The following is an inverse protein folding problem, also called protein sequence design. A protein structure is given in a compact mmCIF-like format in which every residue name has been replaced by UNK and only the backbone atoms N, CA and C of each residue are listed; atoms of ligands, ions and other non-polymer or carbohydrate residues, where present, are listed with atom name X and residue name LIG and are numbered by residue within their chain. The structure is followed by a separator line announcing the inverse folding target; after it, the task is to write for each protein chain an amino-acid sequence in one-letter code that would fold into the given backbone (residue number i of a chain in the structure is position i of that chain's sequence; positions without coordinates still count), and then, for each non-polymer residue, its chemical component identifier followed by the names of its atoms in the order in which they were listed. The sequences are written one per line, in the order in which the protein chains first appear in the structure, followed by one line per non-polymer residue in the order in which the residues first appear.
data_IF_243969489377
#
_entry.id   IF_243969489377
#
_cell.length_a   1.000
_cell.length_b   1.000
_cell.length_c   1.000
_cell.angle_alpha   90.00
_cell.angle_beta   90.00
_cell.angle_gamma   90.00
#
_symmetry.space_group_name_H-M   'P 1'
#
loop_
_entity.id
_entity.type
_entity.pdbx_description
1 polymer ?
#
# COMPACT_ATOMS: atom_id res chain seq x y z
N UNK A 1 -32.39 19.86 7.61
CA UNK A 1 -32.65 19.06 8.78
C UNK A 1 -33.82 18.64 8.64
N UNK A 2 -33.07 17.18 8.99
CA UNK A 2 -34.18 16.36 9.06
C UNK A 2 -35.16 16.44 10.22
N UNK A 3 -36.59 16.16 10.15
CA UNK A 3 -37.52 16.15 10.93
C UNK A 3 -37.18 15.39 12.16
N UNK A 4 -36.37 14.53 12.47
CA UNK A 4 -35.68 13.95 13.45
C UNK A 4 -34.86 14.84 14.36
N UNK A 5 -34.43 15.48 14.09
CA UNK A 5 -33.41 16.49 14.05
C UNK A 5 -34.40 17.94 15.38
N UNK A 6 -35.79 18.17 14.84
CA UNK A 6 -36.62 19.08 15.61
C UNK A 6 -37.25 18.28 16.59
N UNK A 7 -37.61 16.90 16.93
CA UNK A 7 -38.42 16.52 17.81
C UNK A 7 -36.96 16.06 18.98
N UNK A 8 -35.90 16.18 18.74
CA UNK A 8 -35.28 16.07 19.77
C UNK A 8 -34.51 17.45 20.14
N UNK A 9 -34.38 17.97 19.60
CA UNK A 9 -34.30 19.88 20.26
C UNK A 9 -35.77 20.03 20.89
N UNK A 10 -37.22 19.96 20.75
CA UNK A 10 -38.00 19.65 21.60
C UNK A 10 -37.94 19.16 22.84
N UNK A 11 -37.39 18.53 23.20
CA UNK A 11 -37.31 17.62 24.55
C UNK A 11 -36.24 17.94 25.00
N UNK A 12 -35.30 18.45 25.08
CA UNK A 12 -33.92 19.63 25.65
C UNK A 12 -34.58 20.70 26.43
N UNK A 13 -34.46 20.25 27.71
CA UNK A 13 -34.87 21.49 28.54
C UNK A 13 -34.17 22.58 28.95
N UNK A 14 -34.10 23.76 27.41
CA UNK A 14 -33.00 24.97 27.22
C UNK A 14 -32.87 24.91 29.05
N UNK A 15 -33.74 25.58 30.15
CA UNK A 15 -33.73 26.29 31.20
C UNK A 15 -32.47 25.44 31.59
N UNK A 16 -32.62 24.34 31.72
CA UNK A 16 -31.04 23.12 32.43
C UNK A 16 -29.85 23.86 31.86
N UNK A 17 -29.73 24.15 30.72
CA UNK A 17 -28.45 24.01 29.43
C UNK A 17 -28.18 25.40 30.07
N UNK A 18 -29.00 26.51 30.15
CA UNK A 18 -28.77 27.79 30.92
C UNK A 18 -27.73 27.98 32.42
N UNK A 19 -28.21 26.56 33.31
CA UNK A 19 -27.39 26.34 34.90
C UNK A 19 -26.18 25.90 34.10
N UNK A 20 -25.97 24.99 33.27
CA UNK A 20 -25.12 24.04 33.26
C UNK A 20 -23.90 24.57 32.46
N UNK A 21 -23.80 25.43 31.71
CA UNK A 21 -23.20 26.55 30.87
C UNK A 21 -22.21 27.27 31.36
N UNK A 22 -22.42 28.37 32.53
CA UNK A 22 -21.66 28.99 33.12
C UNK A 22 -20.59 28.40 34.33
N UNK A 23 -21.24 27.26 34.50
CA UNK A 23 -20.17 26.22 35.37
C UNK A 23 -19.20 25.23 34.46
N UNK A 24 -19.47 25.31 33.13
CA UNK A 24 -18.67 24.55 32.04
C UNK A 24 -18.08 25.10 31.52
N UNK A 25 -18.27 27.02 31.20
CA UNK A 25 -17.66 27.55 30.84
C UNK A 25 -16.55 28.25 32.12
N UNK A 26 -17.00 28.21 33.20
CA UNK A 26 -15.86 28.49 34.94
C UNK A 26 -14.91 27.68 34.79
N UNK A 27 -15.39 26.41 34.56
CA UNK A 27 -14.47 25.10 34.56
C UNK A 27 -13.34 24.99 33.45
N UNK A 28 -14.14 25.80 31.59
CA UNK A 28 -13.25 25.87 30.81
C UNK A 28 -12.19 27.08 30.98
N UNK A 29 -12.35 28.17 31.86
CA UNK A 29 -11.86 29.46 31.93
C UNK A 29 -10.64 28.70 33.01
N UNK A 30 -11.01 28.17 33.89
CA UNK A 30 -9.87 27.90 34.98
C UNK A 30 -8.47 26.77 34.24
N UNK A 31 -8.79 26.33 33.03
CA UNK A 31 -8.02 26.00 32.43
C UNK A 31 -8.04 24.01 33.36
N UNK A 32 -7.10 23.22 32.62
CA UNK A 32 -6.74 21.86 33.74
C UNK A 32 -5.61 22.26 34.40
N UNK A 33 -5.79 21.72 35.58
CA UNK A 33 -5.01 22.08 36.63
C UNK A 33 -3.77 21.21 36.35
N UNK A 34 -3.55 20.31 35.74
CA UNK A 34 -2.56 19.57 35.59
C UNK A 34 -2.53 19.34 34.09
N UNK A 35 -1.72 19.89 33.05
CA UNK A 35 -1.44 19.46 31.62
C UNK A 35 -1.98 17.51 31.62
N UNK A 36 -2.67 17.30 30.38
CA UNK A 36 -2.86 15.86 30.08
C UNK A 36 -1.65 15.33 30.51
N UNK A 37 -1.31 13.88 30.84
CA UNK A 37 -0.60 13.49 30.58
C UNK A 37 -0.14 12.54 29.61
N UNK A 38 0.93 12.58 28.79
CA UNK A 38 1.06 12.18 27.36
C UNK A 38 1.79 10.81 27.20
N UNK A 39 1.92 10.39 28.45
CA UNK A 39 2.68 9.01 28.71
C UNK A 39 1.81 7.82 29.61
N UNK A 40 0.39 7.66 29.32
CA UNK A 40 -0.48 6.76 29.63
C UNK A 40 -0.06 5.56 28.53
N UNK A 41 0.20 4.47 28.97
CA UNK A 41 0.40 3.30 28.30
C UNK A 41 0.17 3.05 27.09
N UNK A 42 -1.81 3.58 27.20
CA UNK A 42 -2.26 3.41 25.79
C UNK A 42 -1.43 3.86 24.57
N UNK A 43 -0.99 5.53 24.85
CA UNK A 43 -0.47 6.44 24.05
C UNK A 43 0.41 5.80 23.68
N UNK A 44 1.42 5.70 24.49
CA UNK A 44 2.56 4.81 24.24
C UNK A 44 2.72 3.25 23.76
N UNK A 45 2.13 2.81 23.78
CA UNK A 45 1.74 1.52 22.96
C UNK A 45 0.71 2.00 21.13
N UNK A 46 -0.02 2.84 21.43
CA UNK A 46 -0.47 3.44 20.04
C UNK A 46 0.79 4.41 19.30
N UNK A 47 1.62 5.18 19.81
CA UNK A 47 2.73 5.40 18.74
C UNK A 47 3.58 4.50 18.72
N UNK A 48 3.94 3.40 19.64
CA UNK A 48 4.63 2.25 19.54
C UNK A 48 4.18 1.75 17.87
N UNK A 49 2.78 1.27 18.12
CA UNK A 49 2.49 0.95 16.41
C UNK A 49 1.90 1.73 15.59
N UNK A 50 1.87 3.04 15.81
CA UNK A 50 1.51 3.87 14.23
C UNK A 50 2.22 4.78 14.91
N UNK A 51 3.48 5.25 14.53
CA UNK A 51 4.53 5.82 14.74
C UNK A 51 4.28 6.93 13.23
N UNK A 52 4.13 8.20 13.51
CA UNK A 52 4.07 9.07 12.46
C UNK A 52 4.99 8.64 11.35
N UNK A 53 6.43 8.51 11.78
CA UNK A 53 7.41 8.39 10.62
C UNK A 53 8.67 7.47 11.81
N UNK A 54 9.23 7.10 10.80
CA UNK A 54 10.46 5.33 11.04
C UNK A 54 11.67 6.16 10.55
N UNK A 55 12.74 6.03 11.45
CA UNK A 55 14.04 6.56 10.47
C UNK A 55 14.48 4.91 10.24
N UNK A 56 14.63 4.97 9.33
CA UNK A 56 15.24 3.11 8.62
C UNK A 56 16.79 3.49 8.50
N UNK A 57 17.88 2.53 8.37
CA UNK A 57 18.82 2.88 7.68
C UNK A 57 18.90 1.48 7.11
N UNK A 58 19.38 1.60 5.62
CA UNK A 58 19.87 0.28 4.60
C UNK A 58 20.79 -0.46 5.41
N UNK A 59 20.35 -1.84 5.45
CA UNK A 59 21.56 -2.74 6.29
C UNK A 59 22.33 -4.08 5.47
N UNK A 60 20.90 -3.60 4.16
CA UNK A 60 21.25 -5.16 3.08
C UNK A 60 21.10 -4.34 2.17
N UNK A 61 21.60 -4.63 0.79
CA UNK A 61 21.22 -5.00 -0.68
C UNK A 61 21.39 -5.67 -1.58
N UNK A 62 20.62 -6.66 -1.64
CA UNK A 62 20.20 -7.81 -2.52
C UNK A 62 20.03 -7.40 -3.80
N UNK A 63 20.62 -7.87 -4.83
CA UNK A 63 20.18 -7.97 -6.47
C UNK A 63 19.07 -8.81 -6.84
N UNK A 64 18.10 -8.77 -7.50
CA UNK A 64 17.09 -9.65 -7.73
C UNK A 64 17.15 -9.29 -9.46
N UNK A 65 16.41 -10.44 -10.10
CA UNK A 65 15.91 -10.71 -11.46
C UNK A 65 15.34 -9.26 -11.93
N UNK A 66 15.34 -9.44 -12.87
CA UNK A 66 15.03 -8.20 -14.15
C UNK A 66 15.40 -6.65 -13.27
N UNK A 67 16.83 -6.70 -12.62
CA UNK A 67 17.42 -5.63 -12.54
C UNK A 67 16.74 -4.85 -11.20
N UNK A 68 16.13 -5.83 -10.24
CA UNK A 68 15.49 -5.32 -8.79
C UNK A 68 16.29 -5.38 -7.88
N UNK A 69 15.89 -4.93 -7.04
CA UNK A 69 16.93 -5.10 -5.54
C UNK A 69 16.12 -5.39 -4.21
N UNK A 70 16.27 -5.86 -3.94
CA UNK A 70 15.75 -5.66 -2.15
C UNK A 70 16.19 -5.12 -1.14
N UNK A 71 16.10 -4.40 -0.57
CA UNK A 71 16.76 -3.52 0.35
C UNK A 71 16.37 -3.92 1.89
N UNK A 72 17.07 -4.56 2.63
CA UNK A 72 16.46 -4.57 4.17
C UNK A 72 17.03 -3.78 4.83
N UNK A 73 15.85 -2.79 5.61
CA UNK A 73 16.06 -1.89 6.27
C UNK A 73 15.70 -1.88 8.12
N UNK A 74 17.12 -1.32 8.66
CA UNK A 74 16.52 -1.35 10.26
C UNK A 74 16.30 -0.22 10.73
N UNK A 75 16.29 -0.62 11.97
CA UNK A 75 15.94 0.81 12.64
C UNK A 75 17.16 1.36 12.83
N UNK A 76 16.99 2.74 12.53
CA UNK A 76 18.38 4.01 12.91
C UNK A 76 18.58 4.30 14.54
N UNK A 77 17.54 3.48 15.18
CA UNK A 77 17.71 4.37 16.48
C UNK A 77 18.33 2.62 17.22
N UNK A 78 17.66 1.68 16.88
CA UNK A 78 17.85 -0.14 17.30
C UNK A 78 16.10 -0.06 17.95
N UNK A 79 16.50 -1.24 18.02
CA UNK A 79 14.76 -1.65 18.67
C UNK A 79 13.75 -2.35 17.87
N UNK A 80 12.55 -2.51 18.26
CA UNK A 80 11.43 -3.17 17.64
C UNK A 80 11.26 -2.15 16.71
N UNK A 81 10.39 -2.21 15.19
CA UNK A 81 9.63 -1.91 14.46
C UNK A 81 8.76 -1.59 14.71
N UNK A 82 7.57 -1.23 14.44
CA UNK A 82 6.38 -0.68 13.91
C UNK A 82 5.50 -2.34 13.77
N UNK A 83 4.60 -2.93 14.04
CA UNK A 83 4.34 -4.21 14.07
C UNK A 83 3.36 -4.12 12.65
N UNK A 84 3.43 -4.98 11.71
CA UNK A 84 3.04 -4.68 10.34
C UNK A 84 1.86 -6.33 9.93
N UNK A 85 0.68 -6.09 9.37
CA UNK A 85 0.21 -7.33 8.35
C UNK A 85 0.57 -7.52 7.23
N UNK A 86 0.70 -8.90 6.76
CA UNK A 86 1.20 -9.45 5.50
C UNK A 86 0.46 -8.84 4.44
N UNK A 87 0.92 -8.26 3.34
CA UNK A 87 0.52 -7.40 2.47
C UNK A 87 0.32 -5.75 2.86
N UNK A 88 0.61 -5.04 3.84
CA UNK A 88 0.75 -3.72 4.16
C UNK A 88 1.96 -3.15 3.73
N UNK A 89 2.18 -1.85 3.63
CA UNK A 89 3.30 -1.04 2.74
C UNK A 89 4.01 0.09 3.58
N UNK A 90 4.92 0.32 3.38
CA UNK A 90 5.72 2.02 4.41
C UNK A 90 6.18 2.57 2.88
N UNK A 91 5.27 4.21 3.20
CA UNK A 91 5.39 5.12 1.70
C UNK A 91 6.59 5.93 2.93
N UNK A 92 7.93 6.18 1.64
CA UNK A 92 9.06 6.87 1.91
C UNK A 92 9.43 8.12 1.69
N UNK A 93 9.72 8.74 2.30
CA UNK A 93 9.96 9.87 1.89
C UNK A 93 11.47 10.25 0.98
N UNK A 94 11.33 10.82 -0.07
CA UNK A 94 12.47 10.46 -0.97
C UNK A 94 12.46 12.24 -1.44
N UNK A 95 14.10 12.71 -1.12
CA UNK A 95 14.86 14.28 -1.80
C UNK A 95 15.33 13.46 -3.02
N UNK A 96 14.64 13.69 -4.15
CA UNK A 96 15.45 13.82 -5.24
C UNK A 96 15.69 15.19 -6.16
N UNK A 97 16.67 15.69 -6.18
CA UNK A 97 17.16 17.16 -6.55
C UNK A 97 16.56 18.04 -5.87
N UNK A 98 15.83 18.91 -6.39
CA UNK A 98 14.95 19.89 -5.60
C UNK A 98 13.33 18.87 -5.03
N UNK A 99 13.28 18.17 -5.60
CA UNK A 99 11.70 17.38 -5.30
C UNK A 99 11.87 16.93 -3.94
N UNK A 100 10.87 16.80 -3.19
CA UNK A 100 10.43 15.91 -2.39
C UNK A 100 8.99 15.37 -2.64
N UNK A 101 8.53 14.32 -2.43
CA UNK A 101 7.96 13.04 -3.08
C UNK A 101 7.86 11.42 -1.95
N UNK A 102 6.73 11.29 -2.08
CA UNK A 102 6.72 10.14 -1.75
C UNK A 102 6.05 8.29 -2.36
N UNK A 103 7.21 7.31 -1.77
CA UNK A 103 6.70 6.63 -2.51
C UNK A 103 6.03 5.09 -1.98
N UNK A 104 5.06 4.10 -2.30
CA UNK A 104 5.06 3.14 -1.79
C UNK A 104 5.50 2.14 -1.77
N UNK A 105 6.10 1.01 -1.40
CA UNK A 105 6.76 -0.20 -1.00
C UNK A 105 6.14 -1.17 -0.27
N UNK A 106 5.55 -2.24 -0.67
CA UNK A 106 5.23 -3.26 -0.02
C UNK A 106 6.13 -3.91 0.79
N UNK A 107 5.85 -3.90 1.95
CA UNK A 107 6.69 -4.81 2.84
C UNK A 107 6.90 -6.10 2.22
N UNK A 108 8.17 -6.57 2.42
CA UNK A 108 8.03 -7.89 1.62
C UNK A 108 9.10 -8.80 2.39
N UNK A 109 8.72 -9.18 3.89
CA UNK A 109 9.62 -9.87 4.69
C UNK A 109 8.34 -10.70 5.75
N UNK A 110 9.01 -11.66 6.27
CA UNK A 110 8.31 -12.27 7.70
C UNK A 110 8.08 -11.13 8.79
N UNK A 111 6.40 -11.18 9.10
CA UNK A 111 6.45 -10.76 10.00
C UNK A 111 6.78 -10.20 11.59
N UNK A 112 8.00 -11.46 11.75
CA UNK A 112 8.66 -11.43 12.61
C UNK A 112 9.46 -10.52 12.60
N UNK A 113 10.07 -10.22 11.71
CA UNK A 113 10.98 -9.20 11.45
C UNK A 113 10.85 -7.61 12.14
N UNK A 114 9.75 -7.28 12.03
CA UNK A 114 9.19 -6.20 13.04
C UNK A 114 9.89 -6.10 14.14
N UNK A 115 9.81 -7.35 15.35
CA UNK A 115 10.38 -8.00 15.93
C UNK A 115 11.69 -7.64 16.66
N UNK A 116 12.02 -7.84 15.42
CA UNK A 116 13.72 -7.68 15.10
C UNK A 116 14.28 -6.67 14.65
N UNK A 117 13.54 -5.15 14.84
CA UNK A 117 13.77 -4.04 14.43
C UNK A 117 14.26 -3.75 12.83
N UNK A 118 13.85 -4.99 12.13
CA UNK A 118 13.83 -4.55 10.59
C UNK A 118 12.68 -5.26 9.71
N UNK A 119 13.17 -4.00 8.14
CA UNK A 119 11.84 -4.78 6.73
C UNK A 119 12.27 -4.56 6.15
N UNK A 120 11.98 -5.53 5.26
CA UNK A 120 12.77 -5.71 3.72
C UNK A 120 11.48 -4.91 2.51
N UNK A 121 12.10 -4.44 1.54
CA UNK A 121 10.99 -3.91 0.37
C UNK A 121 11.78 -4.52 -0.55
N UNK A 122 11.37 -5.06 -1.94
CA UNK A 122 11.67 -5.26 -3.02
C UNK A 122 10.96 -4.04 -4.00
N UNK A 123 12.36 -3.19 -4.83
CA UNK A 123 11.91 -2.76 -5.70
C UNK A 123 12.53 -2.56 -6.99
N UNK A 124 11.52 -2.70 -8.19
CA UNK A 124 11.76 -3.34 -9.53
C UNK A 124 12.04 -1.63 -10.03
N UNK A 125 13.32 -1.51 -10.91
CA UNK A 125 13.15 -0.61 -12.10
C UNK A 125 12.39 -0.64 -13.15
N UNK A 126 12.08 0.65 -13.65
CA UNK A 126 11.24 0.77 -14.71
C UNK A 126 11.84 1.72 -16.02
N UNK A 127 11.27 1.14 -17.54
CA UNK A 127 11.54 2.13 -18.06
C UNK A 127 11.73 3.82 -18.20
N UNK A 128 10.42 4.31 -17.46
CA UNK A 128 10.45 5.78 -17.30
C UNK A 128 10.28 5.80 -15.75
N UNK A 129 10.62 4.95 -14.74
CA UNK A 129 10.63 5.08 -13.36
C UNK A 129 11.64 6.26 -12.80
N UNK A 130 11.14 7.17 -12.43
CA UNK A 130 11.70 8.21 -11.72
C UNK A 130 12.68 7.53 -10.47
N UNK A 131 11.46 7.59 -9.35
CA UNK A 131 11.96 6.87 -7.84
C UNK A 131 12.01 5.68 -8.14
N UNK A 132 11.91 4.69 -8.22
CA UNK A 132 11.88 3.59 -8.30
C UNK A 132 13.50 3.14 -8.88
N UNK A 133 13.77 3.78 -9.91
CA UNK A 133 14.98 3.84 -10.68
C UNK A 133 16.30 5.17 -9.91
N UNK A 134 15.89 5.66 -9.40
CA UNK A 134 16.63 6.57 -8.26
C UNK A 134 16.98 5.31 -7.13
N UNK A 135 16.09 4.91 -6.43
CA UNK A 135 16.12 4.23 -5.80
C UNK A 135 17.32 3.20 -5.76
N UNK A 136 17.17 2.29 -6.84
CA UNK A 136 18.08 1.26 -7.24
C UNK A 136 19.33 1.45 -7.19
N UNK A 137 19.52 2.86 -7.74
CA UNK A 137 21.18 3.54 -8.20
C UNK A 137 21.40 4.17 -6.84
N UNK A 138 20.90 4.81 -5.91
CA UNK A 138 21.69 5.69 -4.84
C UNK A 138 21.48 4.99 -3.73
N UNK A 139 20.55 4.01 -3.65
CA UNK A 139 20.63 3.06 -2.39
C UNK A 139 21.32 2.31 -1.78
N UNK A 140 22.01 2.66 -1.05
CA UNK A 140 23.34 1.53 -0.24
C UNK A 140 23.41 1.41 0.79
N UNK A 141 24.06 0.74 1.29
CA UNK A 141 24.29 0.38 2.98
C UNK A 141 24.85 1.34 4.08
N UNK A 142 24.32 1.87 4.37
CA UNK A 142 23.93 2.73 5.21
C UNK A 142 23.47 4.30 4.90
N UNK A 143 22.80 3.96 3.86
CA UNK A 143 21.57 5.09 3.21
C UNK A 143 20.83 5.43 4.50
N UNK A 144 20.36 6.17 4.93
CA UNK A 144 19.16 6.77 6.17
C UNK A 144 18.04 7.26 5.37
N UNK A 145 17.05 6.36 6.14
CA UNK A 145 15.40 7.27 4.99
C UNK A 145 14.07 7.34 6.02
N UNK A 146 13.63 7.98 5.79
CA UNK A 146 12.31 8.29 6.38
C UNK A 146 11.35 7.44 6.10
N UNK A 147 10.10 6.73 6.75
CA UNK A 147 9.32 6.15 5.94
C UNK A 147 7.83 6.43 7.22
N UNK A 148 7.14 6.07 6.86
CA UNK A 148 5.49 6.10 7.79
C UNK A 148 5.76 4.50 8.65
N UNK A 149 4.81 4.64 9.42
CA UNK A 149 4.37 3.50 9.97
C UNK A 149 3.90 2.30 8.75
N UNK A 150 3.60 1.42 8.83
CA UNK A 150 2.95 0.17 8.10
C UNK A 150 1.27 0.94 7.56
N UNK A 151 1.31 0.99 6.59
CA UNK A 151 -0.40 1.10 5.46
C UNK A 151 -0.73 -0.16 4.91
N UNK A 152 -2.02 0.51 4.65
CA UNK A 152 -2.83 0.03 3.39
C UNK A 152 -3.57 -0.91 4.49
N UNK A 153 -4.37 -1.77 3.20
CA UNK A 153 -5.59 -2.98 3.87
C UNK A 153 -6.01 -4.11 2.83
N UNK A 154 -4.84 -3.78 1.78
CA UNK A 154 -4.42 -5.20 1.40
C UNK A 154 -4.02 -6.25 1.96
N UNK A 155 -4.29 -6.88 3.03
CA UNK A 155 -4.67 -7.74 3.79
C UNK A 155 -5.33 -8.86 4.34
N UNK A 156 -5.24 -10.58 4.95
CA UNK A 156 -6.38 -10.90 5.39
C UNK A 156 -6.75 -10.85 6.75
N UNK A 157 -8.54 -10.56 6.46
CA UNK A 157 -9.22 -10.31 7.33
C UNK A 157 -10.30 -11.06 7.84
N UNK A 158 -10.18 -11.97 9.14
CA UNK A 158 -11.36 -12.96 8.68
C UNK A 158 -12.60 -12.72 9.19
N UNK A 159 -13.48 -11.24 9.44
CA UNK A 159 -14.43 -11.17 9.12
C UNK A 159 -14.91 -10.25 7.76
N UNK A 160 -14.10 -10.15 6.69
CA UNK A 160 -14.27 -9.74 5.24
C UNK A 160 -13.84 -10.88 4.53
N UNK A 161 -12.81 -11.45 4.67
CA UNK A 161 -12.03 -12.50 3.41
C UNK A 161 -12.64 -13.86 3.66
N UNK A 162 -12.57 -14.97 3.27
CA UNK A 162 -12.66 -16.50 3.14
C UNK A 162 -11.22 -16.94 3.31
N UNK A 163 -11.47 -18.21 4.75
CA UNK A 163 -10.06 -18.96 4.67
C UNK A 163 -8.95 -19.37 3.47
N UNK A 164 -9.76 -19.79 2.05
CA UNK A 164 -8.91 -19.90 1.30
C UNK A 164 -9.01 -18.21 0.52
N UNK A 165 -7.94 -18.12 -0.06
CA UNK A 165 -7.59 -17.18 -0.96
C UNK A 165 -6.42 -17.41 -2.31
N UNK A 166 -7.69 -16.77 -3.38
CA UNK A 166 -6.66 -16.92 -4.95
C UNK A 166 -5.91 -15.90 -4.85
N UNK A 167 -4.71 -15.84 -5.17
CA UNK A 167 -4.18 -14.82 -5.25
C UNK A 167 -3.58 -14.84 -6.84
N UNK A 168 -3.35 -13.58 -7.37
CA UNK A 168 -3.06 -13.32 -8.67
C UNK A 168 -1.96 -12.05 -8.43
N UNK A 169 -0.88 -12.23 -8.99
CA UNK A 169 0.23 -10.95 -9.34
C UNK A 169 0.91 -10.92 -10.32
N UNK A 170 1.86 -9.77 -10.99
CA UNK A 170 2.35 -9.70 -12.13
C UNK A 170 3.38 -8.69 -11.32
N UNK A 171 4.94 -9.50 -11.49
CA UNK A 171 6.20 -9.27 -11.97
C UNK A 171 6.45 -8.65 -9.93
N UNK A 172 6.71 -7.19 -10.07
CA UNK A 172 6.53 -6.71 -8.52
C UNK A 172 5.30 -6.81 -7.64
N UNK A 173 4.50 -7.21 -8.45
CA UNK A 173 3.05 -7.31 -7.46
C UNK A 173 3.17 -8.67 -6.41
N UNK A 174 4.28 -9.50 -6.71
CA UNK A 174 4.61 -10.89 -5.94
C UNK A 174 4.79 -10.08 -4.21
N UNK A 175 5.56 -8.88 -4.06
CA UNK A 175 5.87 -8.58 -2.92
C UNK A 175 5.03 -8.40 -1.71
N UNK A 176 3.83 -8.38 -1.90
CA UNK A 176 2.81 -8.39 -0.82
C UNK A 176 2.57 -9.76 -0.65
N UNK A 177 2.53 -10.69 -1.50
CA UNK A 177 1.77 -12.29 -1.27
C UNK A 177 3.27 -12.96 -0.41
N UNK A 178 4.48 -12.37 -1.22
CA UNK A 178 5.54 -12.92 -0.16
C UNK A 178 5.41 -12.84 0.81
N UNK A 179 5.11 -11.55 1.61
CA UNK A 179 5.14 -11.46 2.85
C UNK A 179 4.26 -12.45 3.62
N UNK A 180 2.69 -12.82 2.85
CA UNK A 180 1.76 -12.91 3.29
C UNK A 180 2.20 -14.97 3.27
N UNK A 181 3.09 -15.82 1.92
CA UNK A 181 3.61 -16.64 2.38
C UNK A 181 4.27 -17.09 3.38
N UNK A 182 5.29 -15.71 3.54
CA UNK A 182 6.24 -15.82 4.82
C UNK A 182 5.05 -16.30 5.98
N UNK A 183 4.22 -15.18 6.45
CA UNK A 183 3.45 -15.42 7.50
C UNK A 183 2.58 -17.13 7.55
N UNK A 184 2.21 -17.36 6.50
CA UNK A 184 1.50 -18.47 6.50
C UNK A 184 3.05 -19.66 7.12
N UNK A 185 3.99 -19.51 6.46
CA UNK A 185 5.12 -20.53 7.04
C UNK A 185 5.62 -20.68 8.11
N UNK A 186 5.57 -18.60 9.45
CA UNK A 186 5.58 -18.66 10.58
C UNK A 186 4.71 -19.49 11.08
N UNK A 187 3.25 -19.64 10.71
CA UNK A 187 2.19 -19.72 11.15
C UNK A 187 1.71 -18.71 11.84
N UNK A 188 1.73 -17.63 11.82
CA UNK A 188 1.40 -16.42 12.14
C UNK A 188 -0.07 -15.91 11.48
N UNK A 189 -0.44 -16.64 10.25
CA UNK A 189 -1.73 -16.71 9.72
C UNK A 189 -2.51 -17.62 9.12
N UNK A 190 -3.95 -18.13 9.59
CA UNK A 190 -4.41 -18.83 9.41
C UNK A 190 -5.38 -18.57 8.30
N UNK A 191 -4.92 -18.76 6.64
CA UNK A 191 -5.25 -18.79 5.83
C UNK A 191 -4.76 -19.71 4.72
N UNK A 192 -5.71 -19.97 3.92
CA UNK A 192 -4.78 -20.89 2.57
C UNK A 192 -4.51 -20.30 1.46
N UNK A 193 -3.44 -19.58 0.81
CA UNK A 193 -3.17 -19.08 -0.40
C UNK A 193 -2.56 -20.20 -1.60
N UNK A 194 -3.44 -20.25 -3.00
CA UNK A 194 -3.14 -20.48 -3.94
C UNK A 194 -3.02 -19.19 -4.62
N UNK A 195 -1.59 -18.99 -5.21
CA UNK A 195 -0.72 -18.19 -5.87
C UNK A 195 -0.56 -18.39 -7.14
N UNK A 196 -1.30 -17.71 -8.56
CA UNK A 196 -0.93 -17.54 -9.61
C UNK A 196 0.02 -16.31 -9.64
N UNK A 197 1.51 -16.85 -10.41
CA UNK A 197 2.15 -16.02 -10.54
C UNK A 197 2.08 -15.88 -12.12
N UNK A 198 2.04 -14.53 -12.14
CA UNK A 198 2.41 -14.34 -13.83
C UNK A 198 3.43 -13.50 -14.25
N UNK A 199 4.51 -14.31 -14.86
CA UNK A 199 5.87 -13.70 -15.37
C UNK A 199 6.04 -13.65 -16.93
N UNK A 200 6.48 -13.13 -17.58
CA UNK A 200 7.22 -13.02 -18.58
C UNK A 200 7.50 -14.49 -19.50
N UNK A 201 8.70 -14.61 -18.49
CA UNK A 201 9.70 -15.80 -18.90
C UNK A 201 10.30 -16.09 -16.81
N UNK A 202 11.11 -17.02 -17.08
CA UNK A 202 11.18 -17.27 -15.90
C UNK A 202 12.45 -16.27 -15.20
N UNK A 203 13.51 -16.10 -16.13
CA UNK A 203 14.45 -14.72 -15.86
C UNK A 203 13.98 -13.54 -15.28
N UNK A 204 12.05 -13.12 -15.36
CA UNK A 204 12.18 -12.16 -14.96
C UNK A 204 10.97 -12.61 -13.41
N UNK A 205 11.20 -13.79 -12.82
CA UNK A 205 10.38 -14.16 -11.88
C UNK A 205 11.02 -13.63 -10.37
N UNK A 206 10.44 -12.33 -9.97
CA UNK A 206 10.97 -11.93 -8.49
C UNK A 206 10.66 -13.10 -7.21
N UNK A 207 12.16 -13.08 -6.61
CA UNK A 207 11.52 -13.84 -5.32
C UNK A 207 11.56 -15.25 -5.61
N UNK A 208 11.33 -16.23 -6.84
CA UNK A 208 11.21 -17.21 -7.18
C UNK A 208 11.81 -18.52 -6.27
N UNK A 209 13.01 -18.53 -6.50
CA UNK A 209 13.55 -19.88 -5.63
C UNK A 209 13.31 -19.48 -3.81
N UNK A 210 13.28 -18.29 -3.91
CA UNK A 210 12.65 -17.98 -1.86
C UNK A 210 11.60 -18.74 -1.73
N UNK A 211 10.57 -18.02 -3.05
CA UNK A 211 8.54 -18.52 -3.28
C UNK A 211 8.34 -20.19 -3.01
N UNK A 212 9.39 -20.89 -4.10
CA UNK A 212 8.97 -21.96 -4.32
C UNK A 212 9.79 -23.03 -2.56
N UNK A 213 10.78 -22.24 -2.19
CA UNK A 213 11.42 -22.94 -0.97
C UNK A 213 9.74 -22.91 -0.13
N UNK A 214 9.01 -21.67 0.43
CA UNK A 214 8.37 -21.52 0.69
C UNK A 214 7.01 -22.58 0.87
N UNK A 215 6.84 -22.38 -0.64
CA UNK A 215 5.46 -23.68 -1.27
C UNK A 215 6.10 -24.96 -0.12
N UNK A 216 7.47 -25.31 -0.79
CA UNK A 216 7.57 -26.90 -0.60
C UNK A 216 7.72 -27.43 1.16
N UNK A 217 7.73 -26.27 1.81
CA UNK A 217 7.83 -26.18 3.08
C UNK A 217 6.07 -25.99 3.68
N UNK A 218 5.52 -25.05 3.40
CA UNK A 218 4.12 -25.10 3.51
C UNK A 218 2.83 -25.60 2.87
N UNK A 219 2.33 -26.40 3.67
CA UNK A 219 1.41 -26.91 3.03
C UNK A 219 -0.36 -26.01 2.60
N UNK A 220 -0.27 -25.04 3.07
CA UNK A 220 -0.72 -23.49 3.18
C UNK A 220 -1.02 -22.80 1.97
N UNK A 221 0.19 -23.19 1.26
CA UNK A 221 0.76 -22.54 0.51
C UNK A 221 0.96 -22.97 -1.50
N UNK A 222 -0.04 -22.85 -2.04
CA UNK A 222 0.72 -23.99 -3.46
C UNK A 222 1.02 -22.73 -4.17
N UNK A 223 1.86 -22.68 -4.80
CA UNK A 223 2.62 -21.58 -5.75
C UNK A 223 2.07 -22.26 -7.10
N UNK A 224 1.81 -21.69 -8.27
CA UNK A 224 1.80 -21.42 -9.99
C UNK A 224 1.80 -20.84 -10.96
N UNK A 225 3.18 -20.59 -11.40
CA UNK A 225 3.84 -19.87 -12.24
C UNK A 225 3.06 -20.11 -13.60
N UNK A 226 2.78 -18.62 -13.96
CA UNK A 226 1.76 -18.57 -15.21
C UNK A 226 2.99 -17.62 -16.31
N UNK A 227 3.37 -18.18 -16.88
CA UNK A 227 4.67 -18.10 -18.02
C UNK A 227 3.93 -17.49 -19.53
N UNK A 228 4.16 -16.50 -20.13
CA UNK A 228 3.91 -15.99 -21.12
C UNK A 228 4.30 -16.66 -22.43
N UNK A 229 6.26 -16.62 -22.29
CA UNK A 229 7.06 -17.11 -23.03
C UNK A 229 7.06 -18.39 -23.05
N UNK A 230 6.31 -18.99 -21.74
CA UNK A 230 6.21 -20.70 -21.89
C UNK A 230 7.28 -21.36 -20.77
N UNK A 231 6.97 -22.61 -20.28
CA UNK A 231 8.01 -23.15 -19.74
C UNK A 231 7.83 -22.65 -18.01
N UNK A 232 6.57 -22.22 -17.58
CA UNK A 232 5.77 -22.40 -16.42
C UNK A 232 4.75 -24.13 -16.04
N UNK A 233 4.38 -23.89 -15.21
CA UNK A 233 3.24 -24.63 -14.58
C UNK A 233 1.73 -24.44 -16.04
N UNK A 234 1.88 -23.47 -15.98
CA UNK A 234 0.52 -22.72 -17.13
C UNK A 234 1.45 -21.69 -17.70
N UNK A 235 1.04 -21.79 -19.31
CA UNK A 235 1.65 -20.91 -20.30
C UNK A 235 0.82 -19.86 -20.85
N UNK A 236 1.22 -18.85 -21.22
CA UNK A 236 0.48 -17.49 -21.45
C UNK A 236 0.22 -16.00 -20.24
N UNK A 237 -1.33 -15.76 -19.99
CA UNK A 237 -1.24 -15.04 -19.16
C UNK A 237 -2.81 -15.41 -18.41
N UNK A 238 -2.93 -14.74 -17.31
CA UNK A 238 -4.47 -15.90 -16.14
C UNK A 238 -5.31 -15.01 -17.01
N UNK A 239 -6.04 -15.80 -16.94
CA UNK A 239 -7.10 -15.82 -17.75
C UNK A 239 -8.46 -16.21 -16.89
N UNK A 240 -9.75 -15.93 -17.20
CA UNK A 240 -11.04 -17.12 -16.35
C UNK A 240 -10.69 -18.57 -16.30
N UNK A 241 -10.82 -18.93 -17.58
CA UNK A 241 -10.42 -20.60 -17.01
C UNK A 241 -9.35 -21.37 -16.18
N UNK A 242 -8.64 -20.19 -15.87
CA UNK A 242 -7.44 -20.38 -15.31
C UNK A 242 -7.76 -19.81 -13.61
N UNK A 243 -8.33 -19.42 -13.81
CA UNK A 243 -8.85 -18.72 -12.23
C UNK A 243 -9.84 -19.51 -11.82
N UNK A 244 -10.86 -20.27 -12.67
CA UNK A 244 -12.02 -21.29 -12.51
C UNK A 244 -10.99 -22.59 -12.21
N UNK A 245 -10.03 -22.64 -12.62
CA UNK A 245 -9.30 -24.47 -12.59
C UNK A 245 -9.05 -24.38 -11.25
N UNK A 246 -7.86 -22.87 -10.85
CA UNK A 246 -7.06 -23.21 -9.26
C UNK A 246 -8.22 -22.25 -8.52
N UNK A 247 -9.33 -21.87 -8.48
CA UNK A 247 -10.43 -21.97 -7.33
C UNK A 247 -10.49 -22.20 -6.54
N UNK A 248 -10.40 -22.70 -5.16
CA UNK A 248 -10.99 -23.27 -4.19
C UNK A 248 -12.02 -24.07 -4.02
N UNK A 249 -12.79 -25.15 -3.82
CA UNK A 249 -13.86 -25.54 -3.57
C UNK A 249 -14.91 -24.66 -2.42
N UNK A 250 -15.59 -24.24 -2.69
CA UNK A 250 -16.71 -23.39 -2.22
C UNK A 250 -16.41 -22.22 -2.09
N UNK A 251 -16.41 -21.78 -0.27
CA UNK A 251 -15.88 -19.88 -0.60
C UNK A 251 -14.80 -19.03 -0.22
N UNK A 252 -14.09 -18.36 -1.09
CA UNK A 252 -12.90 -17.89 -1.36
C UNK A 252 -12.61 -16.44 -1.79
N UNK A 253 -11.66 -16.09 -1.48
CA UNK A 253 -11.48 -14.78 -1.68
C UNK A 253 -10.17 -14.29 -2.20
N UNK A 254 -10.82 -13.46 -3.72
CA UNK A 254 -9.58 -12.71 -4.60
C UNK A 254 -8.51 -11.90 -4.22
N UNK A 255 -7.65 -11.91 -4.92
CA UNK A 255 -6.47 -10.99 -4.07
C UNK A 255 -5.85 -10.72 -5.60
N UNK A 256 -5.50 -9.87 -6.01
CA UNK A 256 -5.22 -9.19 -7.13
C UNK A 256 -3.61 -8.33 -6.75
N UNK A 257 -2.61 -8.31 -7.41
CA UNK A 257 -1.84 -7.17 -6.95
C UNK A 257 -1.19 -7.18 -8.51
N UNK A 258 -0.71 -5.83 -8.73
CA UNK A 258 0.24 -5.70 -10.05
C UNK A 258 0.04 -4.66 -10.56
N UNK A 259 0.86 -4.44 -12.11
CA UNK A 259 0.64 -3.02 -13.09
C UNK A 259 -0.40 -3.20 -13.23
N UNK A 260 -0.37 -1.62 -13.42
CA UNK A 260 -2.04 -1.19 -13.96
C UNK A 260 -2.66 -2.16 -14.75
N UNK A 261 -1.91 -2.47 -16.13
CA UNK A 261 -2.27 -2.94 -17.15
C UNK A 261 -3.04 -4.33 -17.09
N UNK A 262 -2.12 -4.93 -16.43
CA UNK A 262 -2.27 -6.24 -15.49
C UNK A 262 -3.73 -5.83 -14.84
N UNK A 263 -3.96 -5.41 -13.99
CA UNK A 263 -5.24 -4.98 -13.46
C UNK A 263 -6.20 -4.66 -14.30
N UNK A 264 -6.25 -4.08 -15.27
CA UNK A 264 -6.86 -3.72 -16.11
C UNK A 264 -7.81 -4.91 -16.99
N UNK A 265 -6.50 -5.77 -17.43
CA UNK A 265 -7.41 -6.99 -17.94
C UNK A 265 -7.83 -7.93 -17.45
N UNK A 266 -7.40 -7.73 -15.80
CA UNK A 266 -8.11 -8.64 -15.32
C UNK A 266 -9.50 -8.24 -14.83
N UNK A 267 -9.76 -7.15 -14.88
CA UNK A 267 -11.73 -7.36 -14.64
C UNK A 267 -12.33 -8.13 -15.27
N UNK A 268 -12.15 -8.13 -16.94
CA UNK A 268 -13.09 -8.65 -17.69
C UNK A 268 -13.02 -10.46 -17.42
N UNK A 269 -11.71 -10.69 -16.51
CA UNK A 269 -11.25 -12.32 -16.29
C UNK A 269 -12.05 -12.44 -15.00
N UNK A 270 -12.49 -11.20 -14.65
CA UNK A 270 -13.11 -11.59 -13.20
C UNK A 270 -14.83 -11.91 -13.42
N UNK A 271 -15.62 -11.54 -14.05
CA UNK A 271 -16.91 -11.17 -14.89
C UNK A 271 -17.51 -12.72 -14.64
N UNK A 272 -16.86 -13.74 -15.06
CA UNK A 272 -17.53 -15.54 -14.98
C UNK A 272 -17.57 -15.73 -13.75
N UNK A 273 -16.44 -15.11 -12.78
CA UNK A 273 -16.47 -15.80 -11.75
C UNK A 273 -17.82 -15.28 -10.38
N UNK A 274 -18.09 -14.05 -10.99
CA UNK A 274 -19.83 -14.30 -10.17
C UNK A 274 -19.16 -13.94 -8.80
N UNK A 275 -17.87 -13.56 -7.95
CA UNK A 275 -17.39 -12.79 -7.24
C UNK A 275 -18.21 -11.67 -6.68
N UNK A 276 -18.63 -11.94 -5.06
CA UNK A 276 -18.83 -10.21 -4.77
C UNK A 276 -17.81 -9.67 -4.54
N UNK A 277 -17.92 -8.28 -4.94
CA UNK A 277 -17.02 -7.05 -5.06
C UNK A 277 -16.10 -7.31 -3.64
N UNK A 278 -17.28 -7.64 -2.26
CA UNK A 278 -16.43 -7.63 -0.66
C UNK A 278 -15.43 -9.08 -0.89
N UNK A 279 -15.27 -10.02 -1.57
CA UNK A 279 -14.49 -10.97 -1.42
C UNK A 279 -13.04 -10.51 -2.55
N UNK A 280 -13.35 -9.44 -3.27
CA UNK A 280 -12.25 -9.35 -4.14
C UNK A 280 -11.42 -7.95 -3.22
N UNK A 281 -9.83 -8.34 -3.52
CA UNK A 281 -9.28 -7.18 -3.30
C UNK A 281 -7.83 -6.64 -4.17
N UNK A 282 -8.09 -5.70 -4.46
CA UNK A 282 -6.93 -5.19 -5.65
C UNK A 282 -5.98 -4.07 -4.70
N UNK A 283 -4.89 -4.36 -5.46
CA UNK A 283 -3.38 -3.20 -5.27
C UNK A 283 -3.23 -3.22 -6.58
N UNK A 284 -3.34 -2.12 -6.95
CA UNK A 284 -1.94 -1.62 -8.30
C UNK A 284 -1.17 -0.12 -7.74
N UNK A 285 -0.06 -0.72 -8.54
CA UNK A 285 0.95 -0.04 -8.40
C UNK A 285 0.80 0.89 -9.66
N UNK A 286 1.57 2.29 -9.50
CA UNK A 286 1.22 3.50 -10.55
C UNK A 286 -0.12 3.81 -10.80
N UNK A 287 -0.14 5.24 -11.74
CA UNK A 287 -1.32 5.21 -12.27
C UNK A 287 -1.23 4.73 -13.44
N UNK A 288 -3.02 4.42 -13.91
CA UNK A 288 -3.58 3.84 -14.91
C UNK A 288 -3.26 4.82 -15.95
N UNK A 289 -2.31 5.29 -17.32
CA UNK A 289 -2.20 5.96 -18.30
C UNK A 289 -3.74 6.16 -18.98
N UNK A 290 -4.33 4.93 -18.80
CA UNK A 290 -6.26 4.91 -19.50
C UNK A 290 -6.47 5.70 -18.67
N UNK A 291 -6.85 6.02 -17.93
CA UNK A 291 -7.41 6.37 -17.11
C UNK A 291 -7.35 8.40 -17.24
N UNK A 292 -6.22 8.46 -18.34
CA UNK A 292 -5.97 9.98 -18.30
C UNK A 292 -6.57 9.77 -19.53
N UNK A 293 -6.79 9.25 -20.63
CA UNK A 293 -7.41 9.88 -22.00
C UNK A 293 -8.81 10.00 -22.19
N UNK A 294 -9.73 8.90 -21.37
CA UNK A 294 -10.99 8.90 -21.05
C UNK A 294 -11.83 10.05 -20.64
N UNK A 295 -12.78 11.33 -21.86
CA UNK A 295 -12.81 12.16 -21.21
C UNK A 295 -12.10 13.11 -21.60
N UNK A 296 -11.04 13.47 -22.04
CA UNK A 296 -9.94 14.18 -22.56
C UNK A 296 -10.76 15.51 -23.31
N UNK A 297 -11.29 16.78 -22.38
CA UNK A 297 -11.54 17.62 -23.60
C UNK A 297 -10.53 17.59 -25.30
N UNK A 298 -11.27 18.06 -26.44
CA UNK A 298 -10.60 18.05 -27.57
C UNK A 298 -9.29 19.00 -27.70
N UNK A 299 -8.33 18.69 -27.67
CA UNK A 299 -7.04 19.15 -28.11
C UNK A 299 -6.73 19.85 -26.62
N UNK A 300 -6.83 19.33 -25.66
CA UNK A 300 -6.05 18.98 -24.37
C UNK A 300 -4.86 18.24 -24.17
N UNK A 301 -4.21 17.51 -25.12
CA UNK A 301 -3.48 16.64 -25.28
C UNK A 301 -1.79 17.57 -25.87
N UNK A 302 -1.26 16.93 -24.71
CA UNK A 302 0.24 18.11 -25.37
C UNK A 302 0.27 19.56 -24.58
N UNK A 303 -0.86 20.04 -23.98
CA UNK A 303 -0.65 21.53 -23.44
C UNK A 303 -0.78 21.32 -22.04
N UNK A 304 -0.27 22.59 -21.27
CA UNK A 304 0.26 22.43 -19.81
C UNK A 304 -0.40 23.80 -19.61
N UNK A 305 -1.39 23.84 -18.39
CA UNK A 305 -2.45 24.07 -18.01
C UNK A 305 -1.66 24.63 -16.31
N UNK A 306 -2.10 26.05 -15.98
CA UNK A 306 -1.73 26.49 -14.60
C UNK A 306 -2.52 26.05 -13.71
N UNK A 307 -2.02 25.56 -12.85
CA UNK A 307 -2.52 25.55 -11.40
C UNK A 307 -2.53 26.39 -10.10
N UNK A 308 -3.53 26.89 -9.77
CA UNK A 308 -3.24 27.74 -8.57
C UNK A 308 -3.63 26.45 -7.42
N UNK A 309 -2.36 26.35 -6.49
CA UNK A 309 -2.70 25.80 -5.56
C UNK A 309 -2.40 26.29 -4.46
N UNK A 310 -3.35 26.15 -3.46
CA UNK A 310 -3.58 26.57 -1.77
C UNK A 310 -3.23 25.69 -0.66
N UNK A 311 -1.99 25.73 -0.25
CA UNK A 311 -1.63 25.09 0.86
C UNK A 311 -1.23 26.13 2.01
N UNK A 312 -2.46 25.50 3.35
CA UNK A 312 -2.14 26.12 4.16
C UNK A 312 -2.39 28.05 3.94
N UNK A 313 -2.26 28.60 4.20
CA UNK A 313 -2.32 30.07 3.76
C UNK A 313 -1.39 30.50 2.99
N UNK A 314 -0.85 29.78 1.63
CA UNK A 314 0.07 30.27 0.84
C UNK A 314 -0.56 29.41 -0.28
N UNK A 315 -0.70 30.38 -1.62
CA UNK A 315 -0.92 30.20 -2.74
C UNK A 315 0.29 29.98 -4.16
N UNK A 316 0.19 29.10 -5.23
CA UNK A 316 1.44 28.34 -5.63
C UNK A 316 0.80 28.46 -6.55
N UNK A 317 1.30 28.94 -7.23
CA UNK A 317 1.05 28.28 -9.33
C UNK A 317 2.06 27.74 -9.84
N UNK A 318 1.12 27.17 -10.20
CA UNK A 318 2.51 25.45 -10.86
C UNK A 318 2.11 25.06 -12.35
N UNK A 319 2.72 25.20 -13.30
CA UNK A 319 2.61 24.54 -14.61
C UNK A 319 2.33 22.66 -14.21
N UNK A 320 1.38 22.89 -14.88
CA UNK A 320 0.92 20.83 -15.33
C UNK A 320 0.68 20.42 -16.43
N UNK A 321 1.18 20.10 -16.94
CA UNK A 321 1.25 19.09 -18.38
C UNK A 321 0.02 18.03 -18.46
N UNK A 322 -0.99 17.99 -19.29
CA UNK A 322 -2.16 17.25 -19.54
C UNK A 322 -1.77 15.81 -19.14
N UNK A 323 -0.68 15.56 -19.72
CA UNK A 323 -0.66 13.91 -19.21
C UNK A 323 -0.31 13.45 -18.03
N UNK A 324 0.36 14.80 -16.97
CA UNK A 324 0.75 14.28 -15.48
C UNK A 324 -0.60 14.80 -14.53
N UNK A 325 -0.56 13.97 -13.59
CA UNK A 325 -1.13 14.35 -12.89
C UNK A 325 -0.73 15.09 -11.34
N UNK A 326 -2.01 15.97 -11.09
CA UNK A 326 -1.94 17.24 -10.18
C UNK A 326 -0.69 16.55 -9.27
N UNK A 327 -0.73 15.78 -8.24
CA UNK A 327 0.48 15.31 -7.16
C UNK A 327 1.44 15.67 -7.82
N UNK A 328 2.22 15.04 -8.92
CA UNK A 328 3.03 14.88 -9.69
C UNK A 328 3.70 16.36 -9.75
N UNK A 329 2.86 17.22 -10.45
CA UNK A 329 3.45 18.63 -11.10
C UNK A 329 3.56 19.15 -9.78
N UNK A 330 3.19 19.15 -8.66
CA UNK A 330 3.23 19.92 -7.26
C UNK A 330 4.27 19.19 -6.92
N UNK A 331 4.94 17.93 -6.51
CA UNK A 331 5.89 17.38 -6.57
C UNK A 331 7.18 18.19 -7.12
N UNK A 332 7.40 17.93 -8.75
CA UNK A 332 7.75 18.40 -9.68
C UNK A 332 8.68 19.97 -9.57
N UNK A 333 7.16 20.67 -8.55
CA UNK A 333 7.48 22.23 -8.12
C UNK A 333 7.75 22.19 -6.99
N UNK A 334 8.34 21.08 -6.30
CA UNK A 334 9.31 21.09 -5.03
C UNK A 334 8.04 21.49 -3.73
N UNK A 335 6.67 21.34 -4.35
CA UNK A 335 5.75 21.06 -3.22
C UNK A 335 5.61 19.98 -2.85
N UNK A 336 4.98 19.20 -1.32
CA UNK A 336 5.10 18.04 -0.48
C UNK A 336 3.56 18.10 -0.23
N UNK A 337 2.57 18.00 -1.06
CA UNK A 337 1.41 17.98 -0.42
C UNK A 337 1.12 16.66 -0.10
N UNK A 338 0.06 15.83 1.34
CA UNK A 338 -0.40 15.01 1.78
C UNK A 338 -0.36 14.03 1.09
N UNK A 339 0.21 12.80 0.79
CA UNK A 339 -0.01 11.85 -0.12
C UNK A 339 0.43 10.51 0.71
N UNK A 340 0.20 9.57 0.29
CA UNK A 340 0.22 8.04 0.81
C UNK A 340 0.35 6.97 -0.23
N UNK A 341 -0.73 6.39 -0.94
CA UNK A 341 -0.57 5.05 -2.02
C UNK A 341 -0.53 5.35 -2.92
N UNK A 342 -0.89 6.89 -3.37
CA UNK A 342 -0.79 7.18 -4.65
C UNK A 342 -1.84 6.74 -5.68
N UNK A 343 -3.06 5.90 -5.79
CA UNK A 343 -3.63 5.76 -6.40
C UNK A 343 -5.04 6.39 -5.92
N UNK A 344 -5.06 7.70 -6.00
CA UNK A 344 -6.00 8.70 -6.49
C UNK A 344 -7.13 8.81 -5.27
N UNK A 345 -7.02 7.73 -4.74
CA UNK A 345 -8.22 8.01 -3.04
C UNK A 345 -8.24 9.27 -1.74
N UNK A 346 -6.91 9.80 -1.99
CA UNK A 346 -6.62 11.00 -1.25
C UNK A 346 -7.55 12.20 -1.91
#
# INVERSE_FOLDING_TARGET
MSQDLMRYASKMDLSKMGAIMPKRMAHIAQGAPVPPRIDYAANCTAKALHPEAQALTVTEVVAREAGAKSFVLSSAGGGELARFRPGQFLSFQLRIGCSTLTRAYSICCPPSWAKEGKYMITVKPSENGFAGNWICENWTVGTTVTASAPLGEFFYTRLRDAKHILGVCGGSGITPFYAMACALAEGSEDFTLTLLYGSRDRDSILLGEELQKLADSCKKLRLVHVLEQGGGDENGTVTSELLQKYAPDGDYSLFLCGPAAMMQAMEEQLVPLKLPERRIRRKTYGVTAASLEDGWPVGAAGKTFSLTVQMRDQLYTVPCSAGETVLVAMERAGLSPPSRCRSGEC
#
